data_IF_389789310277
#
_entry.id   IF_389789310277
#
_cell.length_a   1.000
_cell.length_b   1.000
_cell.length_c   1.000
_cell.angle_alpha   90.00
_cell.angle_beta   90.00
_cell.angle_gamma   90.00
#
_symmetry.space_group_name_H-M   'P 1'
#
loop_
_entity.id
_entity.type
_entity.pdbx_description
1 polymer ?
2 non-polymer ?
3 non-polymer ?
4 water ?
#
# COMPACT_ATOMS: atom_id res chain seq x y z
N UNK A 4 -25.36 -18.33 0.24
CA UNK A 4 -24.15 -17.74 0.95
C UNK A 4 -24.06 -16.24 0.67
N UNK A 5 -24.22 -15.36 1.69
CA UNK A 5 -24.22 -13.91 1.46
C UNK A 5 -22.81 -13.45 1.05
N UNK A 6 -22.71 -12.42 0.20
CA UNK A 6 -21.40 -11.80 -0.15
C UNK A 6 -20.91 -10.95 1.01
N UNK A 7 -19.60 -10.99 1.33
CA UNK A 7 -19.09 -10.25 2.46
C UNK A 7 -19.09 -8.73 2.22
N UNK A 8 -19.28 -7.97 3.30
CA UNK A 8 -19.16 -6.49 3.34
C UNK A 8 -17.75 -6.13 3.82
N UNK A 9 -17.07 -7.08 4.46
CA UNK A 9 -15.77 -6.91 5.16
C UNK A 9 -14.91 -8.16 4.94
N UNK A 10 -13.60 -7.99 4.77
CA UNK A 10 -12.65 -9.14 4.76
C UNK A 10 -11.49 -8.77 5.67
N UNK A 11 -10.70 -9.75 6.08
CA UNK A 11 -9.42 -9.43 6.75
C UNK A 11 -8.28 -9.89 5.85
N UNK A 12 -7.23 -9.09 5.89
CA UNK A 12 -6.06 -9.25 5.02
C UNK A 12 -4.85 -9.28 5.92
N UNK A 13 -4.03 -10.31 5.77
CA UNK A 13 -2.69 -10.44 6.38
C UNK A 13 -1.64 -9.93 5.39
N UNK A 14 -0.77 -9.05 5.88
CA UNK A 14 0.43 -8.57 5.15
C UNK A 14 1.62 -9.03 5.94
N UNK A 15 2.50 -9.79 5.32
CA UNK A 15 3.81 -10.13 5.88
C UNK A 15 4.95 -9.60 5.05
N UNK A 16 5.97 -9.07 5.69
CA UNK A 16 7.24 -8.72 5.01
C UNK A 16 8.39 -9.33 5.81
N UNK A 17 9.25 -10.06 5.12
CA UNK A 17 10.45 -10.65 5.75
C UNK A 17 11.60 -10.66 4.77
N UNK A 18 12.67 -10.00 5.17
CA UNK A 18 13.99 -10.12 4.53
C UNK A 18 14.68 -11.32 5.19
N UNK A 19 14.78 -12.37 4.42
CA UNK A 19 15.19 -13.70 4.90
C UNK A 19 16.71 -13.79 4.98
N UNK A 20 17.47 -12.76 4.57
CA UNK A 20 18.94 -12.79 4.63
C UNK A 20 19.58 -13.97 3.92
N UNK A 21 18.95 -14.42 2.83
CA UNK A 21 19.49 -15.49 1.94
C UNK A 21 19.70 -16.78 2.73
N UNK A 22 18.88 -17.03 3.76
CA UNK A 22 18.94 -18.28 4.56
C UNK A 22 17.58 -18.93 4.52
N UNK A 23 17.54 -20.29 4.49
CA UNK A 23 16.27 -20.98 4.57
C UNK A 23 15.60 -20.62 5.89
N UNK A 24 14.25 -20.70 5.93
CA UNK A 24 13.54 -20.43 7.17
C UNK A 24 13.67 -21.62 8.12
N UNK A 25 13.29 -21.43 9.40
CA UNK A 25 13.22 -22.52 10.36
C UNK A 25 11.99 -23.38 10.10
N UNK A 26 11.87 -24.52 10.78
CA UNK A 26 10.80 -25.49 10.45
C UNK A 26 9.44 -24.89 10.82
N UNK A 27 9.37 -23.99 11.80
CA UNK A 27 8.06 -23.45 12.26
C UNK A 27 8.03 -21.92 12.12
N UNK A 28 7.10 -21.36 11.33
CA UNK A 28 7.04 -19.88 11.11
C UNK A 28 5.61 -19.43 11.41
N UNK A 29 4.84 -20.28 12.09
CA UNK A 29 3.41 -20.02 12.39
C UNK A 29 3.17 -18.70 13.15
N UNK A 30 4.11 -18.30 14.02
CA UNK A 30 4.01 -17.06 14.84
C UNK A 30 3.80 -15.85 13.94
N UNK A 31 4.40 -15.87 12.74
CA UNK A 31 4.27 -14.76 11.77
C UNK A 31 2.81 -14.59 11.37
N UNK A 32 2.18 -15.69 10.95
CA UNK A 32 0.81 -15.67 10.42
C UNK A 32 -0.20 -15.47 11.56
N UNK A 33 0.19 -15.71 12.81
CA UNK A 33 -0.67 -15.51 13.98
C UNK A 33 -0.46 -14.12 14.56
N UNK A 34 0.42 -13.30 13.98
CA UNK A 34 0.64 -11.94 14.50
C UNK A 34 1.02 -12.00 16.00
N UNK A 35 1.98 -12.86 16.34
CA UNK A 35 2.50 -13.07 17.72
C UNK A 35 3.94 -12.56 17.81
N UNK A 36 4.26 -11.88 18.92
CA UNK A 36 5.62 -11.39 19.19
C UNK A 36 5.52 -10.07 19.87
N UNK A 37 6.17 -9.06 19.28
CA UNK A 37 6.22 -7.67 19.81
C UNK A 37 5.26 -6.78 19.03
N UNK A 38 4.82 -5.68 19.65
CA UNK A 38 4.05 -4.64 18.97
C UNK A 38 2.58 -4.83 19.24
N UNK A 39 1.76 -4.50 18.24
CA UNK A 39 0.28 -4.69 18.27
C UNK A 39 -0.01 -6.10 17.76
N UNK A 40 -0.31 -7.01 18.69
CA UNK A 40 -0.44 -8.44 18.42
C UNK A 40 -1.91 -8.83 18.43
N UNK A 41 -2.15 -10.00 17.87
CA UNK A 41 -3.49 -10.55 17.65
C UNK A 41 -3.84 -11.38 18.89
N UNK A 42 -5.10 -11.29 19.28
CA UNK A 42 -5.65 -12.03 20.44
C UNK A 42 -5.56 -13.54 20.21
N UNK A 43 -5.17 -14.27 21.26
CA UNK A 43 -5.12 -15.76 21.24
C UNK A 43 -6.42 -16.39 20.74
N UNK A 44 -7.56 -15.82 21.12
CA UNK A 44 -8.88 -16.44 20.81
C UNK A 44 -9.17 -16.40 19.31
N UNK A 45 -8.37 -15.68 18.51
CA UNK A 45 -8.57 -15.60 17.04
C UNK A 45 -7.65 -16.56 16.30
N UNK A 46 -6.80 -17.31 17.00
CA UNK A 46 -5.72 -18.07 16.33
C UNK A 46 -6.26 -19.02 15.26
N UNK A 47 -7.45 -19.60 15.44
CA UNK A 47 -7.94 -20.59 14.47
C UNK A 47 -8.73 -19.94 13.33
N UNK A 48 -9.00 -18.64 13.40
CA UNK A 48 -9.86 -17.90 12.43
C UNK A 48 -8.94 -17.49 11.29
N UNK A 49 -9.17 -17.99 10.06
CA UNK A 49 -8.30 -17.65 8.93
C UNK A 49 -8.58 -16.19 8.52
N UNK A 50 -7.54 -15.46 8.14
CA UNK A 50 -7.69 -14.27 7.31
C UNK A 50 -8.25 -14.71 5.95
N UNK A 51 -8.95 -13.81 5.26
CA UNK A 51 -9.53 -14.04 3.93
C UNK A 51 -8.42 -14.13 2.88
N UNK A 52 -7.44 -13.25 2.96
CA UNK A 52 -6.34 -13.13 2.00
C UNK A 52 -5.05 -13.02 2.83
N UNK A 53 -4.01 -13.78 2.50
CA UNK A 53 -2.64 -13.61 3.02
C UNK A 53 -1.75 -13.14 1.88
N UNK A 54 -1.01 -12.02 2.11
CA UNK A 54 -0.02 -11.51 1.12
C UNK A 54 1.34 -11.53 1.81
N UNK A 55 2.28 -12.27 1.23
CA UNK A 55 3.62 -12.54 1.85
C UNK A 55 4.72 -11.97 0.95
N UNK A 56 5.37 -10.89 1.42
CA UNK A 56 6.50 -10.27 0.72
C UNK A 56 7.77 -10.75 1.34
N UNK A 57 8.67 -11.28 0.52
CA UNK A 57 10.02 -11.60 0.97
C UNK A 57 11.07 -10.82 0.16
N UNK A 58 12.22 -10.64 0.78
CA UNK A 58 13.44 -10.05 0.18
C UNK A 58 14.62 -10.94 0.57
N UNK A 59 15.65 -10.95 -0.25
CA UNK A 59 16.80 -11.85 -0.07
C UNK A 59 16.27 -13.29 0.14
N UNK A 60 15.30 -13.70 -0.67
CA UNK A 60 14.62 -15.01 -0.53
C UNK A 60 15.41 -16.04 -1.33
N UNK A 61 15.97 -17.07 -0.66
CA UNK A 61 16.85 -18.04 -1.33
C UNK A 61 16.09 -19.24 -1.88
N UNK A 62 14.79 -19.29 -1.62
CA UNK A 62 13.98 -20.46 -2.01
C UNK A 62 13.45 -20.33 -3.44
N UNK A 63 13.16 -21.47 -4.03
CA UNK A 63 12.32 -21.55 -5.24
C UNK A 63 10.88 -21.20 -4.87
N UNK A 64 10.10 -20.77 -5.86
CA UNK A 64 8.66 -20.50 -5.68
C UNK A 64 8.00 -21.75 -5.14
N UNK A 65 8.37 -22.92 -5.67
CA UNK A 65 7.74 -24.18 -5.26
C UNK A 65 8.05 -24.40 -3.77
N UNK A 66 9.31 -24.26 -3.36
CA UNK A 66 9.72 -24.54 -1.96
C UNK A 66 8.98 -23.62 -0.99
N UNK A 67 8.90 -22.34 -1.31
CA UNK A 67 8.27 -21.35 -0.41
C UNK A 67 6.75 -21.55 -0.36
N UNK A 68 6.10 -21.76 -1.50
CA UNK A 68 4.65 -22.02 -1.54
C UNK A 68 4.28 -23.23 -0.66
N UNK A 69 5.09 -24.30 -0.75
CA UNK A 69 4.97 -25.53 0.08
C UNK A 69 4.92 -25.13 1.56
N UNK A 70 5.92 -24.36 1.99
CA UNK A 70 6.09 -23.95 3.41
C UNK A 70 4.92 -23.06 3.85
N UNK A 71 4.52 -22.12 3.01
CA UNK A 71 3.41 -21.21 3.35
C UNK A 71 2.11 -22.01 3.49
N UNK A 72 1.75 -22.78 2.48
CA UNK A 72 0.48 -23.55 2.51
C UNK A 72 0.42 -24.52 3.71
N UNK A 73 1.53 -25.20 4.00
CA UNK A 73 1.67 -26.10 5.17
C UNK A 73 1.33 -25.31 6.45
N UNK A 74 2.00 -24.18 6.65
CA UNK A 74 1.90 -23.34 7.86
C UNK A 74 0.46 -22.87 8.08
N UNK A 75 -0.20 -22.41 7.00
CA UNK A 75 -1.61 -21.95 7.12
C UNK A 75 -2.51 -23.15 7.37
N UNK A 76 -2.25 -24.29 6.73
CA UNK A 76 -3.08 -25.49 6.97
C UNK A 76 -2.94 -25.94 8.43
N UNK A 77 -1.74 -25.92 8.97
CA UNK A 77 -1.49 -26.32 10.37
C UNK A 77 -2.27 -25.40 11.33
N UNK A 78 -2.28 -24.09 11.06
CA UNK A 78 -2.95 -23.06 11.92
C UNK A 78 -4.47 -23.22 11.83
N UNK A 79 -5.01 -23.31 10.61
CA UNK A 79 -6.44 -23.02 10.31
C UNK A 79 -7.19 -24.28 9.88
N UNK A 80 -6.47 -25.32 9.46
CA UNK A 80 -7.05 -26.52 8.81
C UNK A 80 -7.74 -26.16 7.49
N UNK A 81 -7.33 -25.06 6.88
CA UNK A 81 -7.86 -24.67 5.55
C UNK A 81 -6.72 -24.81 4.55
N UNK A 82 -7.01 -25.42 3.40
CA UNK A 82 -6.08 -25.49 2.25
C UNK A 82 -6.26 -24.23 1.40
N UNK A 83 -5.32 -23.29 1.51
CA UNK A 83 -5.44 -22.01 0.78
C UNK A 83 -5.12 -22.21 -0.70
N UNK A 84 -5.75 -21.40 -1.54
CA UNK A 84 -5.55 -21.35 -3.00
C UNK A 84 -4.54 -20.27 -3.33
N UNK A 85 -3.64 -20.55 -4.27
CA UNK A 85 -2.64 -19.59 -4.78
C UNK A 85 -3.34 -18.66 -5.76
N UNK A 86 -3.40 -17.36 -5.46
CA UNK A 86 -3.95 -16.31 -6.35
C UNK A 86 -2.87 -15.89 -7.32
N UNK A 87 -1.67 -15.65 -6.82
CA UNK A 87 -0.57 -15.15 -7.64
C UNK A 87 0.75 -15.37 -6.91
N UNK A 88 1.79 -15.52 -7.69
CA UNK A 88 3.18 -15.50 -7.18
C UNK A 88 4.05 -14.81 -8.23
N UNK A 89 4.90 -13.91 -7.80
CA UNK A 89 5.81 -13.22 -8.73
C UNK A 89 7.13 -12.93 -8.03
N UNK A 90 8.23 -13.18 -8.73
CA UNK A 90 9.59 -13.02 -8.22
C UNK A 90 10.41 -12.18 -9.18
N UNK A 91 11.11 -11.20 -8.63
CA UNK A 91 12.17 -10.46 -9.35
C UNK A 91 13.45 -10.70 -8.54
N UNK A 92 14.42 -11.38 -9.12
CA UNK A 92 15.69 -11.69 -8.41
C UNK A 92 15.36 -12.44 -7.12
N UNK A 93 15.59 -11.88 -5.95
CA UNK A 93 15.31 -12.50 -4.62
C UNK A 93 14.18 -11.74 -3.89
N UNK A 94 13.39 -10.98 -4.63
CA UNK A 94 12.22 -10.23 -4.12
C UNK A 94 10.95 -10.94 -4.58
N UNK A 95 10.08 -11.34 -3.68
CA UNK A 95 8.95 -12.21 -4.07
C UNK A 95 7.67 -11.78 -3.37
N UNK A 96 6.57 -11.96 -4.08
CA UNK A 96 5.24 -11.78 -3.49
C UNK A 96 4.38 -13.03 -3.75
N UNK A 97 3.70 -13.50 -2.70
CA UNK A 97 2.72 -14.60 -2.79
C UNK A 97 1.39 -14.08 -2.26
N UNK A 98 0.33 -14.37 -2.99
CA UNK A 98 -1.07 -14.08 -2.56
C UNK A 98 -1.84 -15.40 -2.48
N UNK A 99 -2.31 -15.71 -1.28
CA UNK A 99 -3.14 -16.89 -0.95
C UNK A 99 -4.52 -16.40 -0.48
N UNK A 100 -5.57 -17.14 -0.81
CA UNK A 100 -6.93 -16.80 -0.36
C UNK A 100 -7.69 -18.06 0.04
N UNK A 101 -8.67 -17.92 0.95
CA UNK A 101 -9.62 -19.00 1.31
C UNK A 101 -10.15 -19.60 0.01
N UNK A 102 -10.44 -20.92 -0.04
CA UNK A 102 -11.01 -21.49 -1.26
C UNK A 102 -12.40 -20.94 -1.64
N UNK A 103 -13.17 -20.51 -0.65
CA UNK A 103 -14.54 -19.94 -0.88
C UNK A 103 -14.41 -18.63 -1.67
N UNK A 104 -13.22 -18.02 -1.76
CA UNK A 104 -13.05 -16.76 -2.50
C UNK A 104 -12.61 -16.96 -3.95
N UNK A 105 -12.46 -18.20 -4.41
CA UNK A 105 -11.86 -18.47 -5.73
C UNK A 105 -12.61 -17.76 -6.86
N UNK A 106 -13.95 -17.79 -6.80
CA UNK A 106 -14.84 -17.23 -7.84
C UNK A 106 -15.09 -15.74 -7.56
N UNK A 107 -14.66 -15.22 -6.40
CA UNK A 107 -14.83 -13.77 -6.04
C UNK A 107 -13.64 -12.99 -6.61
N UNK A 108 -12.55 -13.68 -6.95
CA UNK A 108 -11.27 -13.04 -7.33
C UNK A 108 -11.11 -13.11 -8.84
N UNK A 109 -10.83 -11.98 -9.47
CA UNK A 109 -10.65 -11.96 -10.94
C UNK A 109 -9.65 -10.86 -11.32
N UNK A 110 -9.34 -10.75 -12.61
CA UNK A 110 -8.49 -9.65 -13.13
C UNK A 110 -7.16 -9.63 -12.39
N UNK A 111 -6.54 -10.79 -12.24
CA UNK A 111 -5.27 -10.88 -11.50
C UNK A 111 -4.18 -10.35 -12.39
N UNK A 112 -3.40 -9.39 -11.86
CA UNK A 112 -2.25 -8.75 -12.55
C UNK A 112 -1.00 -8.99 -11.69
N UNK A 113 0.17 -9.06 -12.34
CA UNK A 113 1.49 -9.08 -11.65
C UNK A 113 2.41 -8.19 -12.46
N UNK A 114 3.36 -7.56 -11.77
CA UNK A 114 4.41 -6.76 -12.45
C UNK A 114 5.61 -6.59 -11.52
N UNK A 115 6.69 -6.10 -12.09
CA UNK A 115 7.89 -5.76 -11.29
C UNK A 115 8.51 -4.51 -11.90
N UNK A 116 9.27 -3.82 -11.07
CA UNK A 116 10.11 -2.69 -11.46
C UNK A 116 11.50 -2.95 -10.91
N UNK A 117 12.52 -2.80 -11.74
CA UNK A 117 13.93 -2.80 -11.33
C UNK A 117 14.38 -1.38 -11.09
N UNK A 118 14.92 -1.05 -9.92
CA UNK A 118 15.33 0.36 -9.67
C UNK A 118 16.83 0.50 -9.97
N UNK A 119 17.29 1.71 -10.29
CA UNK A 119 18.73 2.03 -10.46
C UNK A 119 19.21 1.91 -11.91
N UNK A 120 20.37 2.52 -12.22
CA UNK A 120 21.02 2.56 -13.58
C UNK A 120 22.47 2.06 -13.46
N UNK A 121 22.82 0.98 -14.18
CA UNK A 121 24.20 0.48 -14.42
C UNK A 121 24.80 -0.15 -13.14
N UNK A 122 25.57 0.63 -12.35
CA UNK A 122 26.05 0.28 -10.97
C UNK A 122 24.90 -0.27 -10.12
N UNK A 123 23.78 0.45 -10.14
CA UNK A 123 22.68 0.42 -9.13
C UNK A 123 21.48 -0.38 -9.69
N UNK A 124 21.59 -0.98 -10.89
CA UNK A 124 20.62 -1.98 -11.44
C UNK A 124 21.22 -3.38 -11.23
N UNK A 125 20.51 -4.24 -10.50
CA UNK A 125 20.89 -5.67 -10.39
C UNK A 125 20.29 -6.40 -9.20
N UNK A 126 19.81 -5.70 -8.16
CA UNK A 126 19.11 -6.49 -7.11
C UNK A 126 17.96 -5.83 -6.32
N UNK A 127 17.75 -4.52 -6.46
CA UNK A 127 16.69 -3.76 -5.75
C UNK A 127 15.54 -3.48 -6.72
N UNK A 128 14.33 -3.30 -6.19
CA UNK A 128 13.16 -3.04 -7.01
C UNK A 128 11.94 -3.52 -6.29
N UNK A 129 10.88 -3.84 -7.03
CA UNK A 129 9.59 -4.17 -6.42
C UNK A 129 8.88 -5.19 -7.27
N UNK A 130 8.03 -5.98 -6.62
CA UNK A 130 7.06 -6.83 -7.33
C UNK A 130 5.68 -6.44 -6.83
N UNK A 131 4.66 -6.69 -7.62
CA UNK A 131 3.31 -6.33 -7.22
C UNK A 131 2.26 -7.25 -7.78
N UNK A 132 1.12 -7.27 -7.14
CA UNK A 132 -0.07 -8.04 -7.53
C UNK A 132 -1.29 -7.14 -7.36
N UNK A 133 -2.21 -7.22 -8.30
CA UNK A 133 -3.56 -6.67 -8.12
C UNK A 133 -4.63 -7.65 -8.57
N UNK A 134 -5.84 -7.41 -8.09
CA UNK A 134 -7.00 -8.20 -8.53
C UNK A 134 -8.25 -7.50 -8.05
N UNK A 135 -9.38 -7.93 -8.60
CA UNK A 135 -10.72 -7.58 -8.07
C UNK A 135 -11.14 -8.66 -7.07
N UNK A 136 -11.73 -8.22 -5.96
CA UNK A 136 -12.46 -9.06 -4.98
C UNK A 136 -13.91 -8.58 -5.03
N UNK A 137 -14.77 -9.28 -5.75
CA UNK A 137 -16.14 -8.79 -6.02
C UNK A 137 -16.01 -7.37 -6.63
N UNK A 138 -16.63 -6.38 -5.99
CA UNK A 138 -16.66 -5.00 -6.54
C UNK A 138 -15.47 -4.16 -6.09
N UNK A 139 -14.48 -4.73 -5.42
CA UNK A 139 -13.42 -3.94 -4.74
C UNK A 139 -12.10 -4.28 -5.41
N UNK A 140 -11.31 -3.28 -5.75
CA UNK A 140 -9.96 -3.48 -6.34
C UNK A 140 -8.90 -3.43 -5.24
N UNK A 141 -8.00 -4.41 -5.29
CA UNK A 141 -6.95 -4.55 -4.26
C UNK A 141 -5.59 -4.57 -4.95
N UNK A 142 -4.64 -3.81 -4.42
CA UNK A 142 -3.26 -3.80 -4.94
C UNK A 142 -2.25 -4.02 -3.84
N UNK A 143 -1.14 -4.68 -4.17
CA UNK A 143 -0.13 -5.07 -3.16
C UNK A 143 1.23 -4.94 -3.77
N UNK A 144 2.11 -4.23 -3.05
CA UNK A 144 3.48 -3.93 -3.55
C UNK A 144 4.46 -4.38 -2.47
N UNK A 145 5.44 -5.18 -2.88
CA UNK A 145 6.56 -5.59 -2.04
C UNK A 145 7.82 -4.99 -2.66
N UNK A 146 8.47 -4.07 -1.98
CA UNK A 146 9.69 -3.41 -2.49
C UNK A 146 10.86 -3.65 -1.54
N UNK A 147 12.02 -3.85 -2.12
CA UNK A 147 13.34 -3.87 -1.45
C UNK A 147 14.09 -2.65 -1.98
N UNK A 148 14.11 -1.58 -1.18
CA UNK A 148 14.72 -0.32 -1.60
C UNK A 148 16.21 -0.29 -1.26
N UNK A 149 16.88 0.72 -1.80
CA UNK A 149 18.33 0.90 -1.65
C UNK A 149 18.69 0.87 -0.15
N UNK A 150 19.82 0.25 0.18
CA UNK A 150 20.31 0.10 1.57
C UNK A 150 21.25 1.26 1.94
N UNK A 151 21.53 1.38 3.23
CA UNK A 151 22.54 2.32 3.73
C UNK A 151 21.90 3.52 4.36
N UNK A 152 22.39 3.91 5.53
CA UNK A 152 21.86 5.07 6.28
C UNK A 152 21.94 6.38 5.49
N UNK A 153 22.94 6.48 4.60
CA UNK A 153 23.30 7.71 3.87
C UNK A 153 22.39 7.93 2.65
N UNK A 154 21.56 6.94 2.30
CA UNK A 154 20.84 6.91 0.99
C UNK A 154 19.32 7.05 1.11
N UNK A 155 18.82 7.85 2.06
CA UNK A 155 17.33 8.02 2.10
C UNK A 155 16.85 8.69 0.81
N UNK A 156 17.61 9.59 0.19
CA UNK A 156 17.11 10.27 -1.04
C UNK A 156 16.95 9.23 -2.16
N UNK A 157 17.93 8.33 -2.30
CA UNK A 157 17.87 7.21 -3.28
C UNK A 157 16.61 6.38 -3.03
N UNK A 158 16.35 6.04 -1.77
CA UNK A 158 15.12 5.27 -1.42
C UNK A 158 13.91 6.04 -1.92
N UNK A 159 13.85 7.36 -1.69
CA UNK A 159 12.66 8.13 -2.12
C UNK A 159 12.54 8.08 -3.66
N UNK A 160 13.67 8.07 -4.36
CA UNK A 160 13.71 7.99 -5.84
C UNK A 160 13.24 6.61 -6.27
N UNK A 161 13.60 5.58 -5.51
CA UNK A 161 13.18 4.19 -5.84
C UNK A 161 11.64 4.12 -5.74
N UNK A 162 11.11 4.68 -4.64
CA UNK A 162 9.66 4.79 -4.40
C UNK A 162 8.96 5.43 -5.61
N UNK A 163 9.48 6.56 -6.10
CA UNK A 163 8.81 7.27 -7.21
C UNK A 163 8.89 6.43 -8.49
N UNK A 164 10.04 5.80 -8.76
CA UNK A 164 10.14 4.90 -9.96
C UNK A 164 9.18 3.71 -9.85
N UNK A 165 9.02 3.14 -8.67
CA UNK A 165 8.09 1.99 -8.52
C UNK A 165 6.65 2.45 -8.76
N UNK A 166 6.29 3.57 -8.12
CA UNK A 166 4.95 4.20 -8.19
C UNK A 166 4.60 4.47 -9.65
N UNK A 167 5.55 5.01 -10.43
CA UNK A 167 5.31 5.38 -11.86
C UNK A 167 5.21 4.16 -12.76
N UNK A 168 6.07 3.18 -12.57
CA UNK A 168 6.32 2.17 -13.64
C UNK A 168 5.73 0.81 -13.31
N UNK A 169 5.19 0.59 -12.13
CA UNK A 169 4.55 -0.70 -11.84
C UNK A 169 3.16 -0.67 -12.50
N UNK A 170 2.92 -1.62 -13.40
CA UNK A 170 1.72 -1.70 -14.26
C UNK A 170 0.76 -2.71 -13.65
N UNK A 171 -0.10 -2.27 -12.74
CA UNK A 171 -1.10 -3.14 -12.06
C UNK A 171 -2.45 -2.48 -12.29
N UNK A 172 -3.52 -3.20 -12.06
CA UNK A 172 -4.84 -2.57 -12.09
C UNK A 172 -5.31 -2.36 -13.51
N UNK A 173 -6.34 -1.55 -13.66
CA UNK A 173 -7.14 -1.45 -14.90
C UNK A 173 -6.37 -0.51 -15.83
N UNK A 174 -5.82 -1.04 -16.85
CA UNK A 174 -5.02 -0.25 -17.83
C UNK A 174 -5.85 0.89 -18.44
N UNK A 175 -7.19 0.81 -18.50
CA UNK A 175 -8.03 1.94 -18.99
C UNK A 175 -7.86 3.19 -18.14
N UNK A 176 -7.40 3.06 -16.90
CA UNK A 176 -7.15 4.22 -16.00
C UNK A 176 -5.81 4.87 -16.36
N UNK A 177 -5.66 5.26 -17.63
CA UNK A 177 -4.34 5.60 -18.20
C UNK A 177 -3.70 6.78 -17.49
N UNK A 178 -4.40 7.85 -17.06
CA UNK A 178 -3.72 8.96 -16.37
C UNK A 178 -3.27 8.64 -14.94
N UNK A 179 -3.63 7.46 -14.42
CA UNK A 179 -3.50 7.15 -12.98
C UNK A 179 -2.41 6.12 -12.74
N UNK A 180 -1.55 6.42 -11.78
CA UNK A 180 -0.53 5.45 -11.30
C UNK A 180 -1.16 4.55 -10.20
N UNK A 181 -0.39 3.60 -9.69
CA UNK A 181 -0.93 2.62 -8.73
C UNK A 181 -1.48 3.34 -7.50
N UNK A 182 -1.05 4.57 -7.16
CA UNK A 182 -1.53 5.27 -5.93
C UNK A 182 -3.00 5.72 -6.09
N UNK A 183 -3.61 5.58 -7.27
CA UNK A 183 -5.02 5.90 -7.49
C UNK A 183 -5.85 4.75 -8.06
N UNK A 184 -5.27 3.60 -8.39
CA UNK A 184 -5.99 2.56 -9.17
C UNK A 184 -6.83 1.65 -8.30
N UNK A 185 -6.64 1.64 -6.98
CA UNK A 185 -7.19 0.58 -6.08
C UNK A 185 -8.01 1.17 -4.95
N UNK A 186 -9.12 0.52 -4.62
CA UNK A 186 -9.89 0.77 -3.37
C UNK A 186 -8.94 0.75 -2.16
N UNK A 187 -8.06 -0.24 -2.14
CA UNK A 187 -7.07 -0.46 -1.06
C UNK A 187 -5.74 -0.85 -1.67
N UNK A 188 -4.70 -0.11 -1.34
CA UNK A 188 -3.31 -0.37 -1.80
C UNK A 188 -2.44 -0.58 -0.58
N UNK A 189 -1.78 -1.73 -0.50
CA UNK A 189 -0.83 -2.05 0.59
C UNK A 189 0.55 -2.04 -0.04
N UNK A 190 1.47 -1.28 0.56
CA UNK A 190 2.87 -1.19 0.13
C UNK A 190 3.75 -1.54 1.32
N UNK A 191 4.54 -2.56 1.16
CA UNK A 191 5.35 -3.12 2.28
C UNK A 191 6.69 -3.57 1.69
N UNK A 192 7.58 -3.96 2.57
CA UNK A 192 8.88 -4.48 2.20
C UNK A 192 9.99 -4.12 3.16
N UNK A 193 11.19 -4.46 2.73
CA UNK A 193 12.43 -3.93 3.31
C UNK A 193 12.67 -2.56 2.66
N UNK A 194 12.02 -1.53 3.21
CA UNK A 194 12.11 -0.16 2.68
C UNK A 194 13.46 0.45 3.06
N UNK A 195 14.13 -0.11 4.06
CA UNK A 195 15.57 0.16 4.30
C UNK A 195 15.79 1.56 4.86
N UNK A 196 14.78 2.25 5.34
CA UNK A 196 14.99 3.52 6.08
C UNK A 196 15.53 3.22 7.48
N UNK A 197 16.42 4.08 7.96
CA UNK A 197 17.25 3.84 9.15
C UNK A 197 16.93 4.85 10.24
N UNK A 198 17.33 4.51 11.45
CA UNK A 198 17.33 5.46 12.58
C UNK A 198 18.60 6.29 12.44
N UNK A 199 18.43 7.55 12.07
CA UNK A 199 19.54 8.50 11.73
C UNK A 199 20.03 9.15 13.03
N UNK A 200 20.87 8.43 13.77
CA UNK A 200 21.51 8.95 14.99
C UNK A 200 23.01 8.74 14.76
N UNK A 201 23.87 9.46 15.51
CA UNK A 201 25.31 9.29 15.34
C UNK A 201 25.73 7.86 15.68
N UNK A 202 26.71 7.32 14.95
CA UNK A 202 27.14 5.89 15.04
C UNK A 202 27.69 5.59 16.43
N UNK A 203 28.23 6.61 17.11
CA UNK A 203 28.81 6.49 18.48
C UNK A 203 27.70 6.50 19.55
N UNK A 204 26.44 6.70 19.14
CA UNK A 204 25.26 6.45 20.02
C UNK A 204 24.76 5.00 19.92
N UNK A 205 25.46 4.07 19.27
CA UNK A 205 24.96 2.69 19.02
C UNK A 205 24.58 2.02 20.33
N UNK A 206 25.43 2.06 21.35
CA UNK A 206 25.17 1.32 22.61
C UNK A 206 23.99 2.01 23.30
N UNK A 207 23.89 3.33 23.23
CA UNK A 207 22.75 4.08 23.81
C UNK A 207 21.47 3.61 23.13
N UNK A 208 21.48 3.49 21.80
CA UNK A 208 20.28 2.98 21.08
C UNK A 208 19.91 1.57 21.59
N UNK A 209 20.88 0.68 21.71
CA UNK A 209 20.59 -0.70 22.20
C UNK A 209 19.94 -0.68 23.60
N UNK A 210 20.43 0.18 24.50
CA UNK A 210 19.91 0.23 25.89
C UNK A 210 18.49 0.81 25.88
N UNK A 211 18.17 1.73 24.95
CA UNK A 211 16.77 2.22 24.78
C UNK A 211 15.89 1.06 24.30
N UNK A 212 16.36 0.26 23.34
CA UNK A 212 15.57 -0.90 22.85
C UNK A 212 15.34 -1.88 24.01
N UNK A 213 16.37 -2.15 24.81
CA UNK A 213 16.20 -3.12 25.94
C UNK A 213 15.15 -2.61 26.92
N UNK A 214 14.98 -1.30 27.07
CA UNK A 214 13.99 -0.67 27.97
C UNK A 214 12.62 -0.54 27.30
N UNK A 215 12.48 -0.96 26.04
CA UNK A 215 11.25 -0.77 25.25
C UNK A 215 10.85 0.71 25.18
N UNK A 216 11.84 1.59 25.10
CA UNK A 216 11.67 3.07 25.02
C UNK A 216 12.02 3.45 23.60
N UNK A 217 11.01 3.46 22.74
CA UNK A 217 11.24 3.60 21.28
C UNK A 217 11.04 5.05 20.85
N UNK A 218 10.49 5.94 21.70
CA UNK A 218 10.08 7.29 21.28
C UNK A 218 11.25 8.10 20.73
N UNK A 219 12.39 8.09 21.41
CA UNK A 219 13.57 8.89 21.01
C UNK A 219 14.19 8.25 19.76
N UNK A 220 13.88 6.98 19.47
CA UNK A 220 14.45 6.37 18.25
C UNK A 220 13.54 6.71 17.08
N UNK A 221 12.22 6.56 17.25
CA UNK A 221 11.24 6.76 16.14
C UNK A 221 11.27 8.23 15.70
N UNK A 222 11.60 9.16 16.57
CA UNK A 222 11.71 10.58 16.19
C UNK A 222 12.87 10.79 15.21
N UNK A 223 13.76 9.81 15.02
CA UNK A 223 14.89 9.89 14.06
C UNK A 223 14.74 8.86 12.93
N UNK A 224 13.63 8.11 12.90
CA UNK A 224 13.34 7.15 11.83
C UNK A 224 13.13 7.90 10.51
N UNK A 225 13.96 7.59 9.53
CA UNK A 225 14.01 8.34 8.27
C UNK A 225 12.68 8.20 7.53
N UNK A 226 11.97 7.08 7.60
CA UNK A 226 10.68 6.99 6.86
C UNK A 226 9.65 7.93 7.52
N UNK A 227 9.51 7.92 8.83
CA UNK A 227 8.61 8.89 9.51
C UNK A 227 9.04 10.32 9.15
N UNK A 228 10.31 10.68 9.24
CA UNK A 228 10.71 12.11 9.06
C UNK A 228 10.54 12.49 7.60
N UNK A 229 10.91 11.62 6.65
CA UNK A 229 10.73 11.94 5.21
C UNK A 229 9.23 12.07 4.88
N UNK A 230 8.39 11.21 5.47
CA UNK A 230 6.92 11.26 5.27
C UNK A 230 6.37 12.58 5.83
N UNK A 231 6.85 13.02 7.00
CA UNK A 231 6.36 14.27 7.65
C UNK A 231 6.74 15.49 6.79
N UNK A 232 7.89 15.44 6.12
CA UNK A 232 8.33 16.54 5.21
C UNK A 232 7.83 16.33 3.77
N UNK A 233 6.97 15.32 3.56
CA UNK A 233 6.25 15.10 2.28
C UNK A 233 7.28 14.81 1.20
N UNK A 234 8.29 14.02 1.54
CA UNK A 234 9.35 13.63 0.56
C UNK A 234 9.06 12.28 -0.08
N UNK A 235 8.14 11.49 0.51
CA UNK A 235 7.92 10.08 0.12
C UNK A 235 6.59 9.64 0.71
N UNK A 236 5.93 8.65 0.08
CA UNK A 236 4.71 8.03 0.62
C UNK A 236 3.65 9.09 1.00
N UNK A 237 3.48 10.11 0.17
CA UNK A 237 2.44 11.11 0.41
C UNK A 237 1.08 10.42 0.34
N UNK A 238 0.23 10.62 1.37
CA UNK A 238 -1.18 10.16 1.42
C UNK A 238 -1.24 8.68 1.75
N UNK A 239 -0.12 8.10 2.18
CA UNK A 239 -0.15 6.73 2.77
C UNK A 239 -0.23 6.81 4.29
N UNK A 240 -0.79 5.76 4.90
CA UNK A 240 -0.96 5.57 6.36
C UNK A 240 0.04 4.51 6.85
N UNK A 241 0.42 4.58 8.13
CA UNK A 241 1.19 3.52 8.79
C UNK A 241 0.70 3.49 10.22
N UNK A 242 0.47 2.28 10.74
CA UNK A 242 0.12 2.06 12.17
C UNK A 242 1.31 2.49 13.02
N UNK A 243 1.04 2.90 14.27
CA UNK A 243 2.08 3.28 15.22
C UNK A 243 2.98 2.07 15.47
N UNK A 244 4.28 2.29 15.51
CA UNK A 244 5.26 1.21 15.75
C UNK A 244 5.51 1.07 17.24
N UNK A 245 5.30 -0.15 17.77
CA UNK A 245 5.41 -0.44 19.23
C UNK A 245 6.27 -1.68 19.43
N UNK A 246 7.04 -2.08 18.40
CA UNK A 246 7.92 -3.26 18.43
C UNK A 246 9.36 -2.78 18.26
N UNK A 247 10.32 -3.60 18.67
CA UNK A 247 11.75 -3.23 18.59
C UNK A 247 12.19 -3.16 17.13
N UNK A 248 13.21 -2.36 16.81
CA UNK A 248 13.79 -2.39 15.45
C UNK A 248 14.04 -3.84 15.00
N UNK A 249 13.73 -4.11 13.73
CA UNK A 249 13.73 -5.47 13.14
C UNK A 249 15.05 -5.80 12.44
N UNK A 250 16.02 -4.91 12.48
CA UNK A 250 17.33 -5.03 11.82
C UNK A 250 18.34 -4.23 12.66
N UNK A 251 19.61 -4.63 12.75
CA UNK A 251 20.19 -5.80 12.17
C UNK A 251 20.59 -6.74 13.31
N UNK A 252 20.06 -7.95 13.32
CA UNK A 252 20.30 -8.91 14.42
C UNK A 252 21.44 -9.86 14.04
N UNK A 253 22.13 -10.36 15.07
CA UNK A 253 22.93 -11.60 14.93
C UNK A 253 21.95 -12.76 14.70
N UNK A 254 22.29 -13.66 13.81
CA UNK A 254 21.44 -14.82 13.52
C UNK A 254 21.43 -15.80 14.69
N UNK A 255 20.33 -16.56 14.78
CA UNK A 255 20.08 -17.71 15.69
C UNK A 255 19.75 -17.24 17.11
N UNK A 256 19.77 -15.93 17.39
CA UNK A 256 19.26 -15.36 18.67
C UNK A 256 18.49 -14.09 18.31
N UNK A 257 17.77 -13.44 19.24
CA UNK A 257 17.35 -12.04 19.02
C UNK A 257 17.98 -11.16 20.09
N UNK A 258 18.96 -11.69 20.83
CA UNK A 258 19.49 -11.00 22.03
C UNK A 258 20.52 -9.94 21.61
N UNK A 259 21.01 -9.95 20.36
CA UNK A 259 22.13 -9.05 20.00
C UNK A 259 21.85 -8.34 18.67
N UNK A 260 22.06 -7.05 18.67
CA UNK A 260 22.11 -6.26 17.41
C UNK A 260 23.54 -6.19 16.92
N UNK A 261 23.73 -6.47 15.63
CA UNK A 261 25.05 -6.49 14.94
C UNK A 261 25.13 -5.23 14.11
N UNK A 262 25.69 -4.16 14.69
CA UNK A 262 25.68 -2.83 14.06
C UNK A 262 27.03 -2.32 13.56
N UNK A 263 28.14 -2.93 14.03
CA UNK A 263 29.53 -2.45 13.79
C UNK A 263 29.88 -2.59 12.31
N UNK A 264 30.69 -1.68 11.78
CA UNK A 264 31.13 -1.73 10.37
C UNK A 264 32.12 -2.90 10.22
N UNK A 265 32.01 -3.54 9.07
CA UNK A 265 32.68 -4.82 8.72
C UNK A 265 32.95 -4.81 7.22
N UNK A 266 33.95 -5.56 6.79
CA UNK A 266 34.20 -5.73 5.34
C UNK A 266 32.88 -6.12 4.66
N UNK A 267 32.12 -7.03 5.27
CA UNK A 267 30.87 -7.60 4.70
C UNK A 267 29.80 -6.49 4.55
N UNK A 268 29.85 -5.43 5.34
CA UNK A 268 28.88 -4.30 5.24
C UNK A 268 29.40 -3.17 4.34
N UNK A 269 30.51 -3.36 3.62
CA UNK A 269 31.11 -2.23 2.88
C UNK A 269 31.61 -1.18 3.82
N UNK A 270 32.01 -1.58 5.03
CA UNK A 270 32.48 -0.69 6.11
C UNK A 270 31.41 0.35 6.49
N UNK A 271 30.15 -0.06 6.45
CA UNK A 271 28.97 0.74 6.89
C UNK A 271 28.47 0.23 8.25
N UNK A 272 28.09 1.15 9.13
CA UNK A 272 27.39 0.81 10.37
C UNK A 272 25.93 0.53 9.96
N UNK A 273 25.35 -0.44 10.64
CA UNK A 273 23.90 -0.71 10.59
C UNK A 273 23.33 -0.47 11.98
N UNK A 274 23.13 0.76 12.40
CA UNK A 274 22.45 1.06 13.68
C UNK A 274 21.07 0.41 13.62
N UNK A 275 20.56 -0.11 14.74
CA UNK A 275 19.24 -0.74 14.80
C UNK A 275 18.21 0.17 14.16
N UNK A 276 17.43 -0.42 13.27
CA UNK A 276 16.47 0.33 12.43
C UNK A 276 15.17 -0.44 12.14
N UNK A 277 14.11 0.32 11.84
CA UNK A 277 12.82 -0.25 11.39
C UNK A 277 12.80 -0.33 9.86
N UNK A 278 13.61 -1.23 9.31
CA UNK A 278 13.75 -1.37 7.84
C UNK A 278 12.47 -1.94 7.23
N UNK A 279 11.74 -2.73 8.00
CA UNK A 279 10.69 -3.66 7.49
C UNK A 279 9.33 -3.08 7.84
N UNK A 280 8.54 -2.67 6.85
CA UNK A 280 7.36 -1.81 7.08
C UNK A 280 6.17 -2.25 6.24
N UNK A 281 5.01 -1.85 6.73
CA UNK A 281 3.74 -1.98 6.01
C UNK A 281 3.00 -0.64 6.07
N UNK A 282 2.67 -0.10 4.90
CA UNK A 282 1.86 1.13 4.75
C UNK A 282 0.67 0.83 3.86
N UNK A 283 -0.34 1.69 3.90
CA UNK A 283 -1.49 1.47 3.01
C UNK A 283 -2.06 2.80 2.57
N UNK A 284 -2.90 2.74 1.56
CA UNK A 284 -3.67 3.90 1.11
C UNK A 284 -4.98 3.40 0.53
N UNK A 285 -6.08 3.81 1.13
CA UNK A 285 -7.42 3.44 0.67
C UNK A 285 -8.10 4.69 0.13
N UNK A 286 -9.06 4.47 -0.75
CA UNK A 286 -9.95 5.55 -1.22
C UNK A 286 -10.68 6.15 -0.03
N UNK A 287 -11.02 7.45 -0.15
CA UNK A 287 -11.69 8.17 0.91
C UNK A 287 -13.00 7.53 1.38
N UNK A 288 -13.17 7.45 2.70
CA UNK A 288 -14.39 6.98 3.42
C UNK A 288 -14.65 5.51 3.11
N UNK A 289 -13.59 4.77 2.79
CA UNK A 289 -13.71 3.29 2.81
C UNK A 289 -13.18 2.77 4.16
N UNK A 290 -13.83 1.77 4.72
CA UNK A 290 -13.44 1.13 5.98
C UNK A 290 -12.09 0.42 5.78
N UNK A 291 -11.11 0.81 6.55
CA UNK A 291 -9.80 0.11 6.63
C UNK A 291 -9.28 0.33 8.04
N UNK A 292 -9.09 -0.75 8.77
CA UNK A 292 -8.67 -0.68 10.20
C UNK A 292 -7.52 -1.67 10.42
N UNK A 293 -6.35 -1.15 10.82
CA UNK A 293 -5.20 -2.01 11.19
C UNK A 293 -5.53 -2.71 12.52
N UNK A 294 -5.50 -4.04 12.51
CA UNK A 294 -5.80 -4.90 13.70
C UNK A 294 -4.51 -5.32 14.40
N UNK A 295 -3.39 -5.40 13.66
CA UNK A 295 -2.09 -5.86 14.22
C UNK A 295 -0.96 -5.21 13.42
N UNK A 296 0.16 -4.99 14.08
CA UNK A 296 1.37 -4.47 13.44
C UNK A 296 2.51 -4.73 14.40
N UNK A 297 3.33 -5.71 14.05
CA UNK A 297 4.40 -6.10 14.95
C UNK A 297 5.42 -6.98 14.30
N UNK A 298 6.30 -7.55 15.11
CA UNK A 298 7.41 -8.41 14.63
C UNK A 298 7.41 -9.69 15.43
N UNK A 299 7.83 -10.78 14.82
CA UNK A 299 8.03 -12.04 15.55
C UNK A 299 9.31 -11.96 16.37
N UNK A 300 9.32 -12.78 17.40
CA UNK A 300 10.43 -12.88 18.37
C UNK A 300 11.16 -14.21 18.20
N UNK A 301 10.54 -15.21 17.54
CA UNK A 301 11.02 -16.62 17.59
C UNK A 301 11.53 -17.10 16.22
N UNK A 302 11.66 -16.25 15.20
CA UNK A 302 12.15 -16.67 13.85
C UNK A 302 13.47 -15.93 13.68
N UNK A 303 14.59 -16.66 13.69
CA UNK A 303 15.94 -16.09 13.94
C UNK A 303 16.96 -16.49 12.85
N UNK A 304 16.51 -17.05 11.72
CA UNK A 304 17.43 -17.48 10.63
C UNK A 304 18.01 -16.30 9.85
N UNK A 305 17.36 -15.14 9.90
CA UNK A 305 17.78 -13.93 9.21
C UNK A 305 18.32 -12.91 10.17
N UNK A 306 19.03 -11.95 9.62
CA UNK A 306 19.47 -10.74 10.34
C UNK A 306 18.28 -9.75 10.45
N UNK A 307 17.13 -10.03 9.85
CA UNK A 307 15.86 -9.30 10.05
C UNK A 307 14.85 -10.20 10.74
N UNK A 308 13.96 -9.62 11.56
CA UNK A 308 12.76 -10.33 12.04
C UNK A 308 11.62 -10.05 11.07
N UNK A 309 10.79 -11.08 10.80
CA UNK A 309 9.54 -10.91 10.07
C UNK A 309 8.67 -9.83 10.74
N UNK A 310 7.92 -9.11 9.91
CA UNK A 310 6.91 -8.13 10.33
C UNK A 310 5.57 -8.63 9.80
N UNK A 311 4.54 -8.45 10.62
CA UNK A 311 3.14 -8.71 10.24
C UNK A 311 2.28 -7.46 10.43
N UNK A 312 1.27 -7.36 9.61
CA UNK A 312 0.18 -6.39 9.80
C UNK A 312 -1.11 -7.05 9.32
N UNK A 313 -2.20 -6.79 10.01
CA UNK A 313 -3.50 -7.29 9.56
C UNK A 313 -4.49 -6.14 9.51
N UNK A 314 -5.44 -6.30 8.63
CA UNK A 314 -6.41 -5.25 8.35
C UNK A 314 -7.81 -5.80 8.18
N UNK A 315 -8.80 -5.09 8.73
CA UNK A 315 -10.20 -5.14 8.27
C UNK A 315 -10.31 -4.25 7.05
N UNK A 316 -10.89 -4.75 5.95
CA UNK A 316 -11.04 -3.94 4.71
C UNK A 316 -12.47 -4.06 4.18
N UNK A 317 -13.12 -2.92 4.00
CA UNK A 317 -14.45 -2.88 3.40
C UNK A 317 -14.42 -3.33 1.96
N UNK A 318 -15.41 -4.14 1.57
CA UNK A 318 -15.56 -4.68 0.21
C UNK A 318 -17.02 -4.53 -0.17
N UNK A 319 -17.27 -4.42 -1.47
CA UNK A 319 -18.63 -4.29 -2.02
C UNK A 319 -18.89 -5.50 -2.92
N UNK A 320 -20.17 -5.77 -3.18
CA UNK A 320 -20.67 -6.91 -3.98
C UNK A 320 -20.67 -6.51 -5.46
N UNK A 321 -20.60 -7.51 -6.36
CA UNK A 321 -20.71 -7.31 -7.82
C UNK A 321 -22.18 -6.97 -8.12
N UNK A 322 -22.49 -5.70 -8.34
CA UNK A 322 -23.89 -5.22 -8.48
C UNK A 322 -24.47 -5.50 -9.87
N UNK A 323 -25.72 -5.99 -9.90
CA UNK A 323 -26.54 -6.27 -11.12
C UNK A 323 -27.97 -5.74 -10.87
N UNK A 324 -28.37 -4.68 -11.57
CA UNK A 324 -29.78 -4.21 -11.65
C UNK A 324 -30.41 -4.77 -12.94
N UNK A 325 -31.70 -4.47 -13.14
CA UNK A 325 -32.46 -4.74 -14.40
C UNK A 325 -31.83 -3.92 -15.54
N UNK A 326 -31.30 -2.74 -15.21
CA UNK A 326 -30.62 -1.77 -16.11
C UNK A 326 -29.12 -2.14 -16.20
N UNK A 327 -28.22 -1.34 -15.61
CA UNK A 327 -26.77 -1.60 -15.63
C UNK A 327 -26.42 -2.87 -14.84
N UNK A 328 -25.29 -3.56 -15.15
CA UNK A 328 -24.43 -3.24 -16.31
C UNK A 328 -24.96 -3.49 -17.74
N UNK A 329 -24.59 -2.61 -18.67
CA UNK A 329 -24.89 -2.73 -20.11
C UNK A 329 -25.88 -1.70 -20.60
N UNK A 330 -26.16 -0.70 -19.76
CA UNK A 330 -27.01 0.47 -20.06
C UNK A 330 -26.85 1.45 -18.88
N UNK A 331 -27.41 2.66 -19.01
CA UNK A 331 -27.46 3.67 -17.90
C UNK A 331 -28.74 3.41 -17.10
N UNK A 332 -28.86 4.05 -15.93
CA UNK A 332 -30.06 3.99 -15.05
C UNK A 332 -30.57 5.42 -14.91
N UNK A 333 -31.34 5.89 -15.90
CA UNK A 333 -31.67 7.33 -16.12
C UNK A 333 -32.03 8.02 -14.79
N UNK A 334 -32.29 7.27 -13.71
CA UNK A 334 -32.64 7.83 -12.38
C UNK A 334 -31.41 8.47 -11.71
N UNK A 335 -30.19 8.04 -12.06
CA UNK A 335 -28.93 8.47 -11.42
C UNK A 335 -28.22 9.59 -12.18
N UNK A 336 -27.62 10.55 -11.46
CA UNK A 336 -26.71 11.56 -12.04
C UNK A 336 -25.76 12.12 -10.97
N UNK A 337 -24.57 12.48 -11.42
CA UNK A 337 -23.58 13.21 -10.59
C UNK A 337 -23.34 14.57 -11.24
N UNK A 338 -23.58 15.63 -10.48
CA UNK A 338 -23.36 17.03 -10.92
C UNK A 338 -22.27 17.68 -10.08
N UNK A 339 -21.38 18.40 -10.74
CA UNK A 339 -20.31 19.24 -10.15
C UNK A 339 -20.67 20.74 -10.31
N UNK A 340 -20.58 21.50 -9.23
CA UNK A 340 -20.96 22.93 -9.15
C UNK A 340 -19.73 23.71 -8.70
N UNK A 341 -19.48 24.91 -9.26
CA UNK A 341 -18.50 25.88 -8.74
C UNK A 341 -17.15 25.17 -8.54
N UNK A 342 -16.73 24.32 -9.46
CA UNK A 342 -15.45 23.55 -9.27
C UNK A 342 -14.27 24.34 -9.82
N UNK A 343 -13.15 24.25 -9.12
CA UNK A 343 -11.89 24.77 -9.66
C UNK A 343 -10.71 23.93 -9.19
N UNK A 344 -9.69 23.90 -10.04
CA UNK A 344 -8.38 23.30 -9.74
C UNK A 344 -7.41 24.43 -9.44
N UNK A 345 -6.61 24.25 -8.41
CA UNK A 345 -5.51 25.17 -8.07
C UNK A 345 -4.26 24.38 -8.41
N UNK A 346 -3.45 24.86 -9.34
CA UNK A 346 -2.27 24.07 -9.77
C UNK A 346 -1.00 24.81 -9.39
N UNK A 347 0.04 24.07 -9.03
CA UNK A 347 1.40 24.59 -8.72
C UNK A 347 2.22 24.84 -10.00
N UNK A 348 1.80 24.37 -11.16
CA UNK A 348 2.52 24.49 -12.47
C UNK A 348 2.78 25.95 -12.82
N UNK A 349 3.94 26.21 -13.42
CA UNK A 349 4.30 27.56 -13.91
C UNK A 349 3.82 27.69 -15.35
N UNK A 350 3.42 26.58 -15.98
CA UNK A 350 3.01 26.55 -17.41
C UNK A 350 1.73 27.36 -17.60
N UNK A 351 1.49 27.77 -18.85
CA UNK A 351 0.24 28.42 -19.34
C UNK A 351 -0.19 27.70 -20.62
N UNK A 352 -1.00 26.67 -20.45
CA UNK A 352 -1.81 25.95 -21.47
C UNK A 352 -3.25 25.99 -20.95
N UNK A 353 -4.22 25.62 -21.78
CA UNK A 353 -5.59 25.29 -21.33
C UNK A 353 -5.59 23.88 -20.71
N UNK A 354 -6.51 23.66 -19.78
CA UNK A 354 -6.71 22.36 -19.10
C UNK A 354 -8.15 21.90 -19.27
N UNK A 355 -8.33 20.57 -19.31
CA UNK A 355 -9.65 19.92 -19.23
C UNK A 355 -9.56 18.82 -18.18
N UNK A 356 -10.72 18.29 -17.78
CA UNK A 356 -10.80 17.19 -16.79
C UNK A 356 -11.15 15.88 -17.50
N UNK A 357 -10.64 14.77 -16.95
CA UNK A 357 -11.24 13.44 -17.22
C UNK A 357 -11.78 12.86 -15.92
N UNK A 358 -13.02 12.34 -15.98
CA UNK A 358 -13.69 11.63 -14.89
C UNK A 358 -13.65 10.14 -15.21
N UNK A 359 -13.01 9.35 -14.36
CA UNK A 359 -12.95 7.89 -14.51
C UNK A 359 -13.59 7.21 -13.32
N UNK A 360 -14.42 6.21 -13.58
CA UNK A 360 -15.03 5.41 -12.48
C UNK A 360 -15.66 4.17 -13.07
N UNK A 361 -15.62 3.07 -12.30
CA UNK A 361 -16.33 1.80 -12.61
C UNK A 361 -17.84 2.03 -12.68
N UNK A 362 -18.34 3.10 -12.06
CA UNK A 362 -19.82 3.41 -12.07
C UNK A 362 -20.25 4.06 -13.39
N UNK A 363 -19.30 4.40 -14.29
CA UNK A 363 -19.55 4.98 -15.64
C UNK A 363 -19.23 3.94 -16.70
N UNK A 364 -19.91 4.00 -17.86
CA UNK A 364 -19.65 3.05 -18.98
C UNK A 364 -18.24 3.30 -19.51
N UNK A 365 -17.83 4.55 -19.58
CA UNK A 365 -16.46 4.91 -19.99
C UNK A 365 -16.15 6.30 -19.46
N UNK A 366 -14.87 6.66 -19.45
CA UNK A 366 -14.44 7.93 -18.83
C UNK A 366 -15.05 9.08 -19.62
N UNK A 367 -15.20 10.20 -18.94
CA UNK A 367 -15.87 11.42 -19.48
C UNK A 367 -14.84 12.55 -19.50
N UNK A 368 -14.75 13.25 -20.62
CA UNK A 368 -13.79 14.37 -20.85
C UNK A 368 -14.57 15.69 -20.86
N UNK A 369 -14.21 16.62 -19.96
CA UNK A 369 -14.87 17.95 -19.82
C UNK A 369 -14.45 18.86 -20.98
N UNK A 370 -15.13 19.99 -21.09
CA UNK A 370 -14.63 21.17 -21.85
C UNK A 370 -13.45 21.77 -21.09
N UNK A 371 -12.69 22.62 -21.76
CA UNK A 371 -11.57 23.38 -21.13
C UNK A 371 -12.13 24.31 -20.04
N UNK A 372 -11.39 24.44 -18.95
CA UNK A 372 -11.68 25.43 -17.92
C UNK A 372 -11.16 26.80 -18.33
N UNK A 373 -11.47 27.81 -17.53
CA UNK A 373 -10.98 29.20 -17.72
C UNK A 373 -9.88 29.50 -16.69
N UNK A 374 -8.68 29.76 -17.16
CA UNK A 374 -7.50 30.07 -16.30
C UNK A 374 -7.62 31.47 -15.71
N UNK A 375 -7.30 31.64 -14.43
CA UNK A 375 -7.04 32.96 -13.79
C UNK A 375 -5.81 32.84 -12.90
N UNK A 376 -5.33 33.96 -12.39
CA UNK A 376 -4.18 34.06 -11.44
C UNK A 376 -4.71 34.04 -10.00
N UNK A 377 -4.25 33.13 -9.15
CA UNK A 377 -4.45 33.17 -7.68
C UNK A 377 -3.69 34.34 -7.05
N UNK A 378 -4.06 34.74 -5.85
CA UNK A 378 -3.54 35.96 -5.17
C UNK A 378 -2.07 35.77 -4.77
N UNK A 379 -1.60 34.51 -4.60
CA UNK A 379 -0.24 34.19 -4.11
C UNK A 379 0.58 33.57 -5.25
N UNK A 380 0.24 33.86 -6.52
CA UNK A 380 0.99 33.41 -7.70
C UNK A 380 0.31 32.30 -8.51
N UNK A 381 -0.59 31.51 -7.89
CA UNK A 381 -1.06 30.18 -8.36
C UNK A 381 -1.77 30.26 -9.72
N UNK A 382 -1.80 29.15 -10.46
CA UNK A 382 -2.79 28.98 -11.55
C UNK A 382 -4.09 28.39 -10.98
N UNK A 383 -5.21 29.08 -11.19
CA UNK A 383 -6.57 28.59 -10.83
C UNK A 383 -7.29 28.29 -12.13
N UNK A 384 -7.74 27.07 -12.31
CA UNK A 384 -8.53 26.68 -13.50
C UNK A 384 -9.99 26.59 -13.07
N UNK A 385 -10.85 27.49 -13.56
CA UNK A 385 -12.27 27.55 -13.14
C UNK A 385 -13.08 26.73 -14.14
N UNK A 386 -14.00 25.91 -13.63
CA UNK A 386 -14.93 25.11 -14.46
C UNK A 386 -16.38 25.62 -14.36
N UNK A 387 -16.65 26.51 -13.42
CA UNK A 387 -18.01 27.00 -13.10
C UNK A 387 -18.99 25.85 -12.99
N UNK A 388 -20.05 25.90 -13.81
CA UNK A 388 -21.18 24.96 -13.82
C UNK A 388 -21.15 24.30 -15.19
N UNK A 389 -19.97 24.27 -15.82
CA UNK A 389 -19.75 23.83 -17.22
C UNK A 389 -19.40 22.33 -17.24
N UNK A 390 -19.16 21.67 -16.10
CA UNK A 390 -18.70 20.25 -16.09
C UNK A 390 -19.86 19.35 -16.52
N UNK A 391 -19.63 18.28 -17.30
CA UNK A 391 -20.72 17.42 -17.74
C UNK A 391 -21.46 16.79 -16.55
N UNK A 392 -22.72 16.44 -16.79
CA UNK A 392 -23.55 15.65 -15.86
C UNK A 392 -23.16 14.20 -16.09
N UNK A 393 -22.68 13.48 -15.06
CA UNK A 393 -22.21 12.07 -15.19
C UNK A 393 -23.42 11.14 -14.99
N UNK A 394 -23.48 10.10 -15.81
CA UNK A 394 -24.62 9.15 -15.90
C UNK A 394 -24.12 7.80 -15.43
N UNK A 395 -24.32 7.47 -14.14
CA UNK A 395 -23.91 6.17 -13.62
C UNK A 395 -24.74 5.03 -14.21
N UNK A 396 -24.15 3.84 -14.24
CA UNK A 396 -24.72 2.60 -14.86
C UNK A 396 -25.81 2.05 -13.95
N UNK A 397 -25.74 2.38 -12.68
CA UNK A 397 -26.71 1.91 -11.64
C UNK A 397 -27.02 3.08 -10.74
N UNK A 398 -28.30 3.31 -10.44
CA UNK A 398 -28.78 4.48 -9.66
C UNK A 398 -29.06 4.08 -8.22
N UNK A 399 -29.12 2.78 -7.90
CA UNK A 399 -29.46 2.31 -6.55
C UNK A 399 -28.47 2.94 -5.58
N UNK A 400 -28.92 3.64 -4.51
CA UNK A 400 -28.00 4.29 -3.59
C UNK A 400 -27.10 3.32 -2.81
N UNK A 401 -27.51 2.06 -2.63
CA UNK A 401 -26.66 1.06 -1.91
C UNK A 401 -25.45 0.72 -2.76
N UNK A 402 -25.53 0.95 -4.05
CA UNK A 402 -24.36 0.82 -4.96
C UNK A 402 -23.64 2.17 -5.03
N UNK A 403 -24.37 3.22 -5.43
CA UNK A 403 -23.76 4.48 -5.92
C UNK A 403 -23.00 5.16 -4.78
N UNK A 404 -23.52 5.15 -3.55
CA UNK A 404 -22.90 5.88 -2.43
C UNK A 404 -21.55 5.24 -2.09
N UNK A 405 -21.31 4.00 -2.52
CA UNK A 405 -20.05 3.27 -2.26
C UNK A 405 -19.00 3.51 -3.36
N UNK A 406 -19.30 4.32 -4.37
CA UNK A 406 -18.39 4.44 -5.53
C UNK A 406 -17.49 5.65 -5.34
N UNK A 407 -16.55 5.81 -6.26
CA UNK A 407 -15.54 6.88 -6.25
C UNK A 407 -15.33 7.39 -7.67
N UNK A 408 -15.05 8.69 -7.79
CA UNK A 408 -14.70 9.32 -9.09
C UNK A 408 -13.24 9.76 -9.04
N UNK A 409 -12.43 9.17 -9.91
CA UNK A 409 -11.05 9.62 -10.14
C UNK A 409 -11.11 10.82 -11.09
N UNK A 410 -10.36 11.87 -10.75
CA UNK A 410 -10.24 13.10 -11.58
C UNK A 410 -8.80 13.27 -12.03
N UNK A 411 -8.58 13.47 -13.33
CA UNK A 411 -7.28 13.94 -13.87
C UNK A 411 -7.54 15.29 -14.51
N UNK A 412 -6.62 16.22 -14.30
CA UNK A 412 -6.57 17.50 -15.03
C UNK A 412 -5.43 17.40 -16.04
N UNK A 413 -5.79 17.58 -17.32
CA UNK A 413 -4.87 17.36 -18.46
C UNK A 413 -4.68 18.65 -19.26
N UNK A 414 -3.47 18.82 -19.77
CA UNK A 414 -3.13 19.90 -20.71
C UNK A 414 -3.85 19.65 -22.05
N UNK A 415 -4.55 20.65 -22.57
CA UNK A 415 -5.12 20.60 -23.95
C UNK A 415 -4.01 20.41 -24.99
N UNK A 416 -2.83 21.01 -24.77
CA UNK A 416 -1.70 21.04 -25.74
C UNK A 416 -1.04 19.65 -25.81
N UNK A 417 -0.94 18.95 -24.68
CA UNK A 417 -0.08 17.74 -24.61
C UNK A 417 -0.88 16.50 -24.23
N UNK A 418 -2.10 16.66 -23.72
CA UNK A 418 -2.93 15.55 -23.17
C UNK A 418 -2.20 14.81 -22.03
N UNK A 419 -1.26 15.46 -21.38
CA UNK A 419 -0.57 14.84 -20.22
C UNK A 419 -1.29 15.29 -18.94
N UNK A 420 -1.46 14.38 -18.03
CA UNK A 420 -2.03 14.72 -16.71
C UNK A 420 -1.06 15.59 -15.92
N UNK A 421 -1.58 16.68 -15.35
CA UNK A 421 -0.84 17.52 -14.39
C UNK A 421 -1.21 17.17 -12.96
N UNK A 422 -2.24 16.34 -12.76
CA UNK A 422 -2.75 16.13 -11.41
C UNK A 422 -3.86 15.11 -11.40
N UNK A 423 -3.83 14.24 -10.39
CA UNK A 423 -4.79 13.13 -10.23
C UNK A 423 -5.29 13.16 -8.81
N UNK A 424 -6.58 12.90 -8.65
CA UNK A 424 -7.16 12.78 -7.30
C UNK A 424 -8.44 11.96 -7.33
N UNK A 425 -9.10 11.87 -6.19
CA UNK A 425 -10.24 10.95 -6.05
C UNK A 425 -11.28 11.57 -5.15
N UNK A 426 -12.53 11.43 -5.55
CA UNK A 426 -13.71 11.96 -4.80
C UNK A 426 -14.63 10.80 -4.41
N UNK A 427 -14.92 10.66 -3.12
CA UNK A 427 -15.90 9.66 -2.62
C UNK A 427 -17.32 10.14 -2.91
N UNK A 428 -18.21 9.21 -3.22
CA UNK A 428 -19.67 9.45 -3.37
C UNK A 428 -20.44 9.05 -2.09
N UNK A 429 -19.72 8.77 -1.00
CA UNK A 429 -20.30 8.46 0.34
C UNK A 429 -20.74 9.77 1.01
N UNK A 430 -21.74 10.44 0.42
CA UNK A 430 -22.18 11.80 0.84
C UNK A 430 -23.07 11.76 2.09
N UNK A 431 -23.15 12.87 2.80
CA UNK A 431 -24.06 13.10 3.95
C UNK A 431 -25.51 13.18 3.50
N UNK A 432 -25.75 13.47 2.23
CA UNK A 432 -27.10 13.70 1.63
C UNK A 432 -27.07 13.51 0.12
N UNK A 433 -28.22 13.18 -0.47
CA UNK A 433 -28.43 13.19 -1.93
C UNK A 433 -29.32 14.39 -2.30
N UNK A 434 -29.27 14.76 -3.57
CA UNK A 434 -30.07 15.86 -4.15
C UNK A 434 -29.75 17.16 -3.40
N UNK A 435 -28.53 17.28 -2.87
CA UNK A 435 -28.08 18.41 -2.02
C UNK A 435 -26.70 18.83 -2.51
N UNK A 436 -26.44 20.12 -2.66
CA UNK A 436 -25.09 20.63 -3.01
C UNK A 436 -24.18 20.45 -1.80
N UNK A 437 -23.07 19.72 -1.93
CA UNK A 437 -22.20 19.47 -0.76
C UNK A 437 -20.77 19.72 -1.17
N UNK A 438 -19.90 20.24 -0.27
CA UNK A 438 -18.52 20.50 -0.66
C UNK A 438 -17.78 19.17 -0.98
N UNK A 439 -16.91 19.21 -1.97
CA UNK A 439 -15.98 18.12 -2.30
C UNK A 439 -14.59 18.72 -2.39
N UNK A 440 -13.59 17.86 -2.20
CA UNK A 440 -12.17 18.25 -2.17
C UNK A 440 -11.37 16.99 -2.45
N UNK A 441 -10.30 17.14 -3.23
CA UNK A 441 -9.17 16.19 -3.26
C UNK A 441 -7.88 16.96 -3.50
N UNK A 442 -6.79 16.58 -2.84
CA UNK A 442 -5.48 17.01 -3.32
C UNK A 442 -5.26 16.37 -4.70
N UNK A 443 -4.39 17.02 -5.47
CA UNK A 443 -3.95 16.48 -6.77
C UNK A 443 -2.46 16.16 -6.71
N UNK A 444 -2.13 14.99 -7.25
CA UNK A 444 -0.73 14.55 -7.34
C UNK A 444 -0.42 14.18 -8.78
N UNK A 445 0.86 14.14 -9.06
CA UNK A 445 1.40 13.54 -10.31
C UNK A 445 2.75 12.92 -9.97
N UNK A 446 2.97 11.70 -10.42
CA UNK A 446 4.10 10.86 -9.96
C UNK A 446 4.14 10.86 -8.42
N UNK A 447 2.97 10.98 -7.79
CA UNK A 447 2.80 10.81 -6.34
C UNK A 447 3.31 12.02 -5.58
N UNK A 448 3.64 13.11 -6.28
CA UNK A 448 3.99 14.40 -5.66
C UNK A 448 2.82 15.37 -5.77
N UNK A 449 2.63 16.19 -4.73
CA UNK A 449 1.54 17.19 -4.70
C UNK A 449 1.72 18.23 -5.82
N UNK A 450 0.70 18.40 -6.65
CA UNK A 450 0.75 19.33 -7.79
C UNK A 450 -0.40 20.36 -7.73
N UNK A 451 -1.31 20.23 -6.78
CA UNK A 451 -2.48 21.14 -6.73
C UNK A 451 -3.60 20.57 -5.93
N UNK A 452 -4.78 21.10 -6.15
CA UNK A 452 -6.01 20.79 -5.40
C UNK A 452 -7.20 20.88 -6.35
N UNK A 453 -8.23 20.13 -6.05
CA UNK A 453 -9.51 20.24 -6.78
C UNK A 453 -10.57 20.40 -5.70
N UNK A 454 -11.44 21.39 -5.88
CA UNK A 454 -12.53 21.60 -4.89
C UNK A 454 -13.75 22.20 -5.58
N UNK A 455 -14.87 22.02 -4.93
CA UNK A 455 -16.13 22.54 -5.47
C UNK A 455 -17.27 21.95 -4.73
N UNK A 456 -18.37 21.76 -5.43
CA UNK A 456 -19.56 21.15 -4.83
C UNK A 456 -20.04 20.01 -5.71
N UNK A 457 -20.69 19.06 -5.07
CA UNK A 457 -21.28 17.89 -5.77
C UNK A 457 -22.78 17.88 -5.47
N UNK A 458 -23.58 17.26 -6.41
CA UNK A 458 -25.03 17.01 -6.22
C UNK A 458 -25.27 15.62 -6.80
N UNK A 459 -25.57 14.73 -5.96
CA UNK A 459 -25.76 13.32 -6.35
C UNK A 459 -27.23 13.00 -6.32
N UNK A 460 -27.74 12.47 -7.44
CA UNK A 460 -29.11 11.92 -7.59
C UNK A 460 -29.04 10.39 -7.61
N UNK A 461 -29.77 9.73 -6.72
CA UNK A 461 -29.91 8.25 -6.70
C UNK A 461 -31.41 7.96 -6.89
N UNK A 462 -31.73 6.71 -7.17
CA UNK A 462 -33.14 6.24 -7.34
C UNK A 462 -33.95 6.53 -6.07
N UNK A 463 -33.31 6.71 -4.91
CA UNK A 463 -34.02 7.07 -3.67
C UNK A 463 -33.95 8.59 -3.43
X LIG B 1 1.78 12.76 9.05
X LIG B 1 0.72 12.76 7.98
X LIG B 1 -1.50 11.76 8.04
X LIG B 1 -2.18 10.43 8.36
X LIG B 1 -1.69 12.10 6.56
X LIG B 1 -0.08 11.60 8.30
X LIG B 1 3.49 11.30 7.72
X LIG B 1 -2.98 13.64 8.21
X LIG B 1 3.03 12.08 8.94
X LIG B 1 3.83 12.26 10.21
X LIG B 1 3.05 13.05 11.11
X LIG B 1 -2.11 12.84 8.96
X LIG B 1 1.64 13.48 10.49
X LIG C 1 -15.25 -0.28 -3.98
X LIG C 1 -15.54 -1.55 -3.18
X LIG C 1 -15.51 1.04 -2.87
X LIG C 1 -16.69 0.04 -4.97
X LIG D 1 -12.91 3.23 -9.35
X LIG D 1 -14.30 3.35 -9.87
X LIG D 1 -11.91 2.89 -10.80
X LIG D 1 -12.41 4.87 -9.05
X LIG E 1 -6.38 11.76 -2.80
X LIG E 1 -6.29 10.64 -3.82
X LIG E 1 -5.51 11.27 -1.35
X LIG E 1 -8.01 11.67 -2.15
#
# INVERSE_FOLDING_TARGET
SMEQPEPDMITIFIGTWNMGNAPPPKKITSWFLSKGQGKTRDDSADYIPHDIYVIGTQEDPLSEKEWLEILKHSLQEITSVTFKTVAIHTLWNIRIVVLAKPEHENRISHICTDNVKTGIANTLGNKGAVGVSFMFNGTSLGFVNSHLTSGSEKKLRRNQNYMNILRFLALGDKKLSPFNITHRFTHLFWFGDLNYRVDLPTWEAETIIQKIKQQQYADLLSHDQLLTERREQKVFLHFEEEEITFAPTYRFERLTRDKYAYTKQKATGMKYNLPSWCDRVLWKSYPLVHVVCQSYGSTSDIMTSDHSPVFATFEAGVTSQFVSKNGPGTVDSQGQIEFLRCYATLKTKSQTKFYLEFHSSCLESFVKSQEGENEEGSEGELVVKFGETLPKLKPIISDPEYLLDQHILISIKSSDSDESYGEGCIALRLEATETQLPIYTPLTHHGELTGHFQGEIKLQTSQ
RX7 C4 C5 C6 C7 C8 N C O C1 C2 C3 C9 S
DMS S O C1 C2
DMS S O C1 C2
DMS S O C1 C2
#
